data_IF_406911328146
#
_entry.id   IF_406911328146
#
_cell.length_a   1.000
_cell.length_b   1.000
_cell.length_c   1.000
_cell.angle_alpha   90.00
_cell.angle_beta   90.00
_cell.angle_gamma   90.00
#
_symmetry.space_group_name_H-M   'P 1'
#
loop_
_entity.id
_entity.type
_entity.pdbx_description
1 polymer ?
#
# COMPACT_ATOMS: atom_id res chain seq x y z
N UNK A 1 -4.32 19.06 -34.12
CA UNK A 1 -4.25 17.95 -35.68
C UNK A 1 -4.84 18.38 -36.53
N UNK A 2 -4.20 19.00 -37.95
CA UNK A 2 -4.83 19.38 -39.15
C UNK A 2 -5.33 18.91 -39.76
N UNK A 3 -6.85 19.49 -40.35
CA UNK A 3 -7.86 17.99 -41.53
C UNK A 3 -7.06 18.04 -42.54
N UNK A 4 -7.11 17.19 -43.14
CA UNK A 4 -8.07 15.99 -42.72
C UNK A 4 -7.31 14.94 -41.92
N UNK A 5 -7.68 14.26 -40.98
CA UNK A 5 -7.30 13.45 -39.99
C UNK A 5 -7.22 12.02 -40.77
N UNK A 6 -7.52 11.83 -42.07
CA UNK A 6 -7.11 10.33 -42.64
C UNK A 6 -7.28 10.96 -44.18
N UNK A 7 -6.13 9.84 -44.75
CA UNK A 7 -6.02 10.68 -46.07
C UNK A 7 -5.63 8.73 -46.27
N UNK A 8 -4.96 8.47 -47.45
CA UNK A 8 -4.80 7.07 -48.26
C UNK A 8 -3.48 6.85 -47.75
N UNK A 9 -2.94 5.75 -47.64
CA UNK A 9 -1.67 5.43 -47.12
C UNK A 9 -0.65 5.88 -47.77
N UNK A 10 0.32 6.62 -47.21
CA UNK A 10 1.59 7.00 -47.90
C UNK A 10 2.65 6.42 -47.45
N UNK A 11 3.14 5.09 -48.52
CA UNK A 11 4.04 4.70 -48.33
C UNK A 11 5.77 4.84 -48.23
N UNK A 12 5.48 6.09 -48.82
CA UNK A 12 6.64 6.82 -49.12
C UNK A 12 7.54 7.12 -47.95
N UNK A 13 7.01 7.30 -46.83
CA UNK A 13 7.69 7.85 -46.18
C UNK A 13 8.28 6.51 -44.94
N UNK A 14 8.07 5.19 -45.27
CA UNK A 14 8.44 4.48 -44.38
C UNK A 14 9.86 4.03 -44.21
N UNK A 15 10.62 4.77 -45.21
CA UNK A 15 12.02 4.31 -44.76
C UNK A 15 13.09 4.77 -43.69
N UNK A 16 12.00 5.80 -43.07
CA UNK A 16 12.35 5.96 -41.10
C UNK A 16 12.35 4.53 -40.48
N UNK A 17 11.38 3.73 -40.93
CA UNK A 17 11.20 2.46 -40.14
C UNK A 17 12.65 1.57 -40.37
N UNK A 18 12.96 1.43 -41.82
CA UNK A 18 14.22 1.03 -42.07
C UNK A 18 15.12 0.86 -40.94
N UNK A 19 15.74 2.91 -40.97
CA UNK A 19 16.38 3.26 -40.34
C UNK A 19 16.52 2.61 -38.39
N UNK A 20 16.23 2.23 -37.82
CA UNK A 20 15.08 1.63 -36.46
C UNK A 20 15.83 -0.01 -36.57
N UNK A 21 16.35 -0.48 -38.05
CA UNK A 21 16.44 -2.19 -38.03
C UNK A 21 15.43 -3.04 -37.17
N UNK A 22 16.06 -3.79 -36.02
CA UNK A 22 15.55 -4.78 -35.49
C UNK A 22 14.67 -4.65 -33.99
N UNK A 23 14.68 -3.07 -34.00
CA UNK A 23 14.50 -2.38 -32.48
C UNK A 23 13.00 -2.25 -33.32
N UNK A 24 12.70 -2.30 -34.75
CA UNK A 24 11.23 -1.48 -34.35
C UNK A 24 10.16 -3.07 -34.17
N UNK A 25 10.33 -4.15 -34.57
CA UNK A 25 9.84 -5.32 -34.02
C UNK A 25 9.59 -5.74 -32.86
N UNK A 26 10.18 -4.63 -31.71
CA UNK A 26 10.84 -5.19 -30.47
C UNK A 26 9.57 -4.70 -29.27
N UNK A 27 9.93 -5.26 -28.46
CA UNK A 27 9.18 -4.34 -27.16
C UNK A 27 10.18 -3.84 -26.45
N UNK A 28 11.04 -3.26 -26.81
CA UNK A 28 12.38 -2.98 -26.19
C UNK A 28 12.37 -1.29 -25.98
N UNK A 29 12.61 -0.54 -25.08
CA UNK A 29 12.67 0.54 -25.35
C UNK A 29 14.03 1.42 -26.37
N UNK A 30 13.44 2.37 -26.89
CA UNK A 30 14.59 2.78 -27.71
C UNK A 30 15.97 3.41 -27.08
N UNK A 31 15.47 4.32 -26.31
CA UNK A 31 16.66 4.67 -24.98
C UNK A 31 16.14 3.89 -23.64
N UNK A 32 17.68 2.86 -23.69
CA UNK A 32 18.07 2.13 -22.65
C UNK A 32 18.70 3.31 -21.28
N UNK A 33 17.95 3.55 -20.25
CA UNK A 33 18.39 4.31 -18.95
C UNK A 33 18.71 3.22 -17.89
N UNK A 34 20.12 3.19 -17.69
CA UNK A 34 20.91 2.39 -16.67
C UNK A 34 21.17 3.16 -15.22
N UNK A 35 20.63 2.85 -14.48
CA UNK A 35 20.86 4.10 -12.96
C UNK A 35 21.99 2.91 -12.49
N UNK A 36 23.20 3.16 -12.46
CA UNK A 36 24.04 2.89 -11.25
C UNK A 36 24.10 3.44 -9.99
N UNK A 37 23.41 2.88 -9.16
CA UNK A 37 23.78 3.10 -7.74
C UNK A 37 24.67 2.55 -6.93
N UNK A 38 25.75 3.36 -6.72
CA UNK A 38 26.66 2.75 -6.24
C UNK A 38 26.38 2.92 -4.55
N UNK A 39 25.94 1.55 -3.72
CA UNK A 39 25.73 1.71 -2.68
C UNK A 39 26.78 2.26 -1.56
N UNK A 40 27.85 3.19 -0.68
CA UNK A 40 28.67 3.40 0.22
C UNK A 40 28.02 2.99 1.31
N UNK A 41 29.64 1.78 1.72
CA UNK A 41 29.83 0.84 2.98
C UNK A 41 29.88 2.44 4.12
N UNK A 42 28.59 2.47 5.17
CA UNK A 42 29.16 3.37 6.42
C UNK A 42 30.16 2.66 7.34
N UNK A 43 31.21 2.97 7.60
CA UNK A 43 32.15 2.42 8.11
C UNK A 43 31.84 2.72 9.84
N UNK A 44 30.87 3.26 10.14
CA UNK A 44 30.26 3.70 11.54
C UNK A 44 29.37 2.38 11.92
N UNK A 45 28.79 1.81 10.80
CA UNK A 45 27.98 0.78 10.89
C UNK A 45 27.99 -0.51 12.05
N UNK A 46 29.10 -0.53 12.23
CA UNK A 46 29.34 -2.17 13.75
C UNK A 46 29.45 -0.99 14.32
N UNK A 47 29.54 0.28 14.59
CA UNK A 47 29.37 0.94 16.40
C UNK A 47 27.42 1.03 16.29
N UNK A 48 27.16 1.33 15.02
CA UNK A 48 25.27 1.51 15.18
C UNK A 48 24.46 0.10 15.16
N UNK A 49 25.00 -0.82 14.93
CA UNK A 49 24.23 -2.08 14.56
C UNK A 49 24.28 -2.74 16.21
N UNK A 50 24.97 -2.43 17.11
CA UNK A 50 25.42 -2.57 18.47
C UNK A 50 23.94 -1.58 19.29
N UNK A 51 23.89 -0.51 18.68
CA UNK A 51 22.43 0.58 19.54
C UNK A 51 21.08 -0.38 19.85
N UNK A 52 20.16 0.31 20.45
CA UNK A 52 18.99 0.01 20.42
C UNK A 52 18.38 0.47 18.83
N UNK A 53 18.45 0.21 17.97
CA UNK A 53 17.44 0.41 16.94
C UNK A 53 16.00 0.43 16.50
N UNK A 54 15.32 1.24 15.75
CA UNK A 54 14.09 0.96 15.44
C UNK A 54 14.37 0.62 13.01
N UNK A 55 13.56 -0.47 12.56
CA UNK A 55 13.50 -0.15 11.66
C UNK A 55 12.09 0.35 10.91
N UNK A 56 11.89 1.17 10.22
CA UNK A 56 10.60 1.73 9.31
C UNK A 56 10.93 1.40 7.88
N UNK A 57 9.98 0.76 7.17
CA UNK A 57 9.79 -0.06 5.81
C UNK A 57 8.28 0.55 5.36
N UNK A 58 8.98 1.54 4.61
CA UNK A 58 8.20 2.06 3.60
C UNK A 58 7.93 1.31 2.28
N UNK A 59 7.44 2.13 1.17
CA UNK A 59 7.40 1.28 -0.20
C UNK A 59 8.90 0.45 -0.44
N UNK A 60 8.61 -0.82 -1.46
CA UNK A 60 9.68 -1.03 -1.42
C UNK A 60 9.18 -2.45 -2.30
N UNK A 61 10.04 -3.58 -2.88
CA UNK A 61 10.28 -5.03 -3.91
C UNK A 61 9.38 -5.70 -2.77
N UNK A 62 8.68 -6.97 -3.51
CA UNK A 62 8.64 -7.82 -2.55
C UNK A 62 9.81 -8.87 -1.81
N UNK A 63 10.76 -8.74 -3.07
CA UNK A 63 11.94 -9.50 -2.64
C UNK A 63 13.13 -8.59 -1.27
N UNK A 64 12.63 -7.39 -1.86
CA UNK A 64 13.74 -6.35 -0.38
C UNK A 64 12.81 -6.07 0.78
N UNK A 65 11.42 -6.47 0.93
CA UNK A 65 10.54 -6.44 2.11
C UNK A 65 10.83 -8.22 2.57
N UNK A 66 11.38 -8.96 2.00
CA UNK A 66 11.65 -10.22 2.75
C UNK A 66 12.88 -10.11 3.17
N UNK A 67 14.31 -9.43 2.84
CA UNK A 67 14.96 -9.20 3.21
C UNK A 67 15.52 -8.07 4.54
N UNK A 68 14.36 -7.15 4.25
CA UNK A 68 14.14 -5.82 5.37
C UNK A 68 13.89 -6.84 6.81
N UNK A 69 12.43 -7.52 6.63
CA UNK A 69 12.40 -8.14 7.88
C UNK A 69 13.46 -9.45 8.37
N UNK A 70 14.09 -9.66 7.39
CA UNK A 70 15.29 -10.92 8.39
C UNK A 70 16.43 -10.31 8.82
N UNK A 71 16.53 -9.06 7.96
CA UNK A 71 17.59 -8.07 8.56
C UNK A 71 17.34 -7.53 9.84
N UNK A 72 15.98 -7.21 10.02
CA UNK A 72 15.59 -6.33 11.71
C UNK A 72 15.55 -7.78 12.36
N UNK A 73 15.04 -8.76 12.18
CA UNK A 73 14.75 -9.47 12.67
C UNK A 73 16.26 -10.28 13.67
N UNK A 74 17.04 -9.66 12.72
CA UNK A 74 18.45 -10.83 12.98
C UNK A 74 19.29 -10.06 14.18
N UNK A 75 19.04 -8.13 13.71
CA UNK A 75 19.26 -6.85 14.76
C UNK A 75 18.52 -6.93 16.01
N UNK A 76 17.92 -8.29 16.41
CA UNK A 76 16.39 -7.76 17.62
C UNK A 76 16.02 -6.20 17.28
N UNK A 77 15.73 -5.57 16.15
CA UNK A 77 15.43 -4.55 16.31
C UNK A 77 14.00 -4.46 16.03
N UNK A 78 13.08 -3.84 16.18
CA UNK A 78 11.81 -4.01 16.04
C UNK A 78 11.52 -3.34 14.69
N UNK A 79 10.30 -3.84 14.09
CA UNK A 79 10.50 -3.67 12.57
C UNK A 79 8.97 -2.90 12.46
N UNK A 80 8.62 -1.46 11.83
CA UNK A 80 7.53 -0.94 12.04
C UNK A 80 6.93 -1.32 9.89
N UNK A 81 6.44 -2.29 9.69
CA UNK A 81 6.36 -2.06 7.94
C UNK A 81 4.88 -1.56 7.93
N UNK A 82 5.24 -0.63 6.82
CA UNK A 82 3.92 0.03 6.05
C UNK A 82 3.12 -0.93 5.45
N UNK A 83 2.19 -0.56 4.85
CA UNK A 83 1.49 -1.47 4.17
C UNK A 83 2.24 -1.72 2.50
N UNK A 84 2.67 -1.08 2.18
CA UNK A 84 3.70 -1.05 1.27
C UNK A 84 4.84 -1.73 1.31
N UNK A 85 5.38 -1.89 2.15
CA UNK A 85 6.59 -2.42 2.94
C UNK A 85 7.17 -3.89 2.13
N UNK A 86 5.89 -4.97 1.91
CA UNK A 86 5.82 -6.31 1.62
C UNK A 86 6.55 -7.03 2.69
N UNK A 87 6.97 -6.75 3.79
CA UNK A 87 7.93 -7.03 5.24
C UNK A 87 6.88 -8.14 6.06
N UNK A 88 5.65 -8.15 5.68
CA UNK A 88 4.79 -9.15 6.50
C UNK A 88 4.67 -8.89 7.76
N UNK A 89 4.62 -7.64 7.70
CA UNK A 89 4.16 -6.44 9.52
C UNK A 89 4.39 -7.42 10.21
N UNK A 90 5.27 -7.71 10.77
CA UNK A 90 5.93 -9.09 12.05
C UNK A 90 5.10 -8.32 13.60
N UNK A 91 5.19 -6.29 13.57
CA UNK A 91 3.97 -6.07 14.09
C UNK A 91 3.29 -5.16 13.86
N UNK A 92 1.80 -5.96 13.52
CA UNK A 92 0.51 -5.62 13.18
C UNK A 92 0.16 -4.37 13.49
N UNK A 93 -1.08 -3.67 13.07
CA UNK A 93 -1.69 -2.46 14.18
C UNK A 93 -0.79 -1.16 14.70
N UNK A 94 0.77 -1.60 13.31
CA UNK A 94 1.34 -0.59 14.53
C UNK A 94 0.67 1.04 13.94
N UNK A 95 0.03 1.68 13.38
CA UNK A 95 -0.46 2.73 13.62
C UNK A 95 -1.83 2.38 14.73
N UNK A 96 -2.34 1.75 15.13
CA UNK A 96 -2.86 1.62 16.54
C UNK A 96 -2.36 1.75 17.90
N UNK A 97 -1.13 0.71 18.10
CA UNK A 97 -0.15 0.53 19.35
C UNK A 97 0.28 2.01 19.37
N UNK A 98 1.18 2.22 17.77
CA UNK A 98 1.81 3.74 18.48
C UNK A 98 0.65 4.77 18.56
N UNK A 99 -0.57 4.78 19.16
CA UNK A 99 -1.49 5.69 20.11
C UNK A 99 -1.33 5.56 21.50
N UNK A 100 -0.33 4.18 21.86
CA UNK A 100 -0.32 4.09 23.41
C UNK A 100 0.84 4.48 23.86
N UNK A 101 0.95 5.47 24.85
CA UNK A 101 1.95 6.19 25.08
C UNK A 101 3.32 5.67 26.02
N UNK A 102 2.76 4.34 26.73
CA UNK A 102 3.86 3.52 27.08
C UNK A 102 4.33 3.04 25.86
N UNK A 103 3.67 2.21 25.06
CA UNK A 103 4.40 2.12 23.55
C UNK A 103 5.62 3.19 22.67
N UNK A 104 5.19 4.58 23.02
CA UNK A 104 6.13 5.60 22.19
C UNK A 104 7.00 5.48 22.75
N UNK A 105 7.31 5.58 24.62
CA UNK A 105 8.13 6.00 25.27
C UNK A 105 9.00 4.86 25.15
N UNK A 106 8.59 3.40 25.32
CA UNK A 106 9.49 2.46 25.23
C UNK A 106 10.27 2.66 23.32
N UNK A 107 9.44 2.68 22.81
CA UNK A 107 10.00 2.70 21.30
C UNK A 107 10.99 4.41 20.94
N UNK A 108 10.51 5.25 21.76
CA UNK A 108 11.16 6.40 21.80
C UNK A 108 13.45 6.21 22.36
N UNK A 109 13.52 4.81 23.48
CA UNK A 109 14.32 4.96 23.67
C UNK A 109 15.34 4.42 22.67
N UNK A 110 14.87 4.38 21.55
CA UNK A 110 16.30 3.90 20.07
C UNK A 110 17.45 5.06 20.29
N UNK A 111 18.74 4.66 19.63
CA UNK A 111 19.55 5.49 19.54
C UNK A 111 19.62 5.80 17.89
N UNK A 112 19.59 4.63 17.55
CA UNK A 112 19.23 4.97 15.95
C UNK A 112 18.09 4.62 14.94
N UNK A 113 17.18 5.19 14.01
CA UNK A 113 16.26 4.87 13.12
C UNK A 113 16.74 4.86 11.97
N UNK A 114 16.72 3.43 11.26
CA UNK A 114 16.98 2.95 9.74
C UNK A 114 15.50 2.93 8.90
N UNK A 115 14.99 4.06 8.42
CA UNK A 115 14.22 4.03 7.56
C UNK A 115 14.88 3.40 6.34
N UNK A 116 13.90 2.43 5.85
CA UNK A 116 14.41 1.91 4.11
C UNK A 116 12.94 2.30 3.21
N UNK A 117 12.81 2.99 2.30
CA UNK A 117 11.73 3.28 1.54
C UNK A 117 11.07 4.34 2.37
N UNK A 118 10.41 4.61 1.06
CA UNK A 118 9.77 5.96 1.73
C UNK A 118 8.28 5.92 1.53
N UNK A 119 7.57 7.01 1.69
CA UNK A 119 5.76 7.06 1.08
C UNK A 119 4.72 6.12 2.43
N UNK A 120 5.36 6.63 3.78
CA UNK A 120 4.70 6.38 4.50
C UNK A 120 3.49 6.65 4.62
N UNK A 121 2.03 5.50 5.12
CA UNK A 121 1.02 5.61 5.48
C UNK A 121 0.51 6.14 6.47
N UNK A 122 0.66 5.31 7.66
CA UNK A 122 0.14 5.02 8.98
C UNK A 122 0.49 6.92 9.85
N UNK A 123 -0.27 7.26 10.05
CA UNK A 123 -0.50 8.86 10.45
C UNK A 123 0.11 8.96 12.04
N UNK A 124 0.37 7.81 12.93
CA UNK A 124 1.16 7.56 14.23
C UNK A 124 2.28 7.40 14.17
N UNK A 125 2.63 6.41 13.14
CA UNK A 125 3.86 6.31 12.61
C UNK A 125 4.81 7.74 11.86
N UNK A 126 3.93 8.14 11.25
CA UNK A 126 4.42 10.15 10.60
C UNK A 126 4.75 10.82 12.21
N UNK A 127 3.41 10.79 13.05
CA UNK A 127 3.79 11.81 14.23
C UNK A 127 4.60 10.97 14.98
N UNK A 128 5.25 9.70 15.56
CA UNK A 128 6.35 9.31 16.00
C UNK A 128 7.70 9.72 15.27
N UNK A 129 7.82 9.38 14.22
CA UNK A 129 8.78 10.03 13.18
C UNK A 129 9.16 11.51 13.43
N UNK A 130 8.15 12.28 13.73
CA UNK A 130 8.34 13.94 13.52
C UNK A 130 8.78 14.17 15.22
N UNK A 131 8.52 13.27 16.19
CA UNK A 131 8.69 13.56 17.54
C UNK A 131 9.96 12.73 18.48
N UNK A 132 10.61 11.71 17.22
CA UNK A 132 11.66 10.28 18.15
C UNK A 132 12.99 11.34 17.59
N UNK A 133 13.50 11.49 18.83
CA UNK A 133 15.04 12.35 18.68
C UNK A 133 16.26 11.12 19.12
N UNK A 134 16.28 10.37 18.26
CA UNK A 134 17.57 9.48 18.12
C UNK A 134 18.83 10.19 18.07
N UNK A 135 19.76 9.40 18.07
CA UNK A 135 21.07 9.92 18.27
C UNK A 135 21.98 10.19 16.16
N UNK A 136 21.33 9.04 15.93
CA UNK A 136 21.19 9.58 14.76
C UNK A 136 19.89 8.71 13.36
N UNK A 137 19.35 9.20 12.26
CA UNK A 137 18.14 8.95 11.28
C UNK A 137 18.81 8.47 10.00
N UNK A 138 18.62 7.43 9.84
CA UNK A 138 19.05 6.79 8.59
C UNK A 138 18.18 6.60 7.35
N UNK A 139 17.94 7.16 6.11
CA UNK A 139 17.15 7.12 5.07
C UNK A 139 17.57 6.48 3.86
N UNK A 140 16.97 4.89 3.74
CA UNK A 140 17.96 4.56 2.48
C UNK A 140 16.53 4.35 1.69
N UNK A 141 17.07 5.52 0.35
CA UNK A 141 15.73 4.77 -0.56
C UNK A 141 16.55 5.14 -1.96
N UNK A 142 16.02 4.36 -3.14
CA UNK A 142 17.01 4.81 -4.83
C UNK A 142 16.31 5.87 -5.27
N UNK A 143 15.26 6.61 -4.75
CA UNK A 143 14.91 7.75 -5.27
C UNK A 143 15.43 9.47 -4.58
N UNK A 144 15.68 10.18 -5.40
CA UNK A 144 16.89 11.21 -4.74
C UNK A 144 15.66 12.20 -3.94
N UNK A 145 16.13 13.45 -3.58
CA UNK A 145 15.29 14.23 -3.18
C UNK A 145 14.70 14.64 -1.21
N UNK A 146 14.08 15.43 -1.12
CA UNK A 146 13.52 15.42 0.17
C UNK A 146 12.48 14.03 0.48
N UNK A 147 12.97 12.92 1.07
CA UNK A 147 12.12 12.06 1.87
C UNK A 147 12.01 11.97 2.93
N UNK A 148 12.20 12.69 3.71
CA UNK A 148 12.01 13.21 5.14
C UNK A 148 11.71 14.34 5.80
N UNK A 149 10.45 14.01 6.19
CA UNK A 149 9.39 15.38 6.38
C UNK A 149 9.96 15.82 8.03
N UNK A 150 10.46 15.19 8.65
CA UNK A 150 11.28 15.53 9.83
C UNK A 150 12.31 16.00 10.36
N UNK A 151 13.39 16.09 9.14
CA UNK A 151 14.04 16.89 9.39
C UNK A 151 15.30 16.34 10.59
N UNK A 152 15.21 14.99 11.01
CA UNK A 152 16.19 14.40 11.76
C UNK A 152 17.96 14.91 11.55
N UNK A 153 18.82 15.03 12.28
CA UNK A 153 20.06 14.92 12.28
C UNK A 153 20.26 13.45 11.59
N UNK A 154 21.33 13.15 10.50
CA UNK A 154 21.21 11.98 10.02
C UNK A 154 21.73 11.75 8.48
N UNK A 155 21.51 10.91 8.20
CA UNK A 155 21.91 10.48 6.82
C UNK A 155 21.08 10.04 5.97
N UNK A 156 20.96 10.68 4.41
CA UNK A 156 20.19 10.61 3.93
C UNK A 156 20.95 9.66 2.88
N UNK A 157 20.80 8.26 2.28
CA UNK A 157 21.63 7.43 1.57
C UNK A 157 20.46 7.12 0.24
N UNK A 158 21.44 7.28 -0.92
CA UNK A 158 20.77 7.32 -2.08
C UNK A 158 21.17 5.75 -2.56
N UNK A 159 20.39 4.96 -2.33
CA UNK A 159 21.05 3.49 -2.64
C UNK A 159 19.82 2.38 -2.77
N UNK A 160 19.63 1.40 -3.82
CA UNK A 160 18.74 0.29 -3.80
C UNK A 160 18.98 -0.17 -2.69
N UNK A 161 17.60 -0.99 -1.72
CA UNK A 161 18.05 -1.49 -0.25
C UNK A 161 18.51 -2.51 -0.40
N UNK A 162 18.39 -3.26 -1.40
CA UNK A 162 19.23 -4.89 -1.46
C UNK A 162 20.68 -4.93 -1.18
N UNK A 163 21.18 -3.88 -2.23
CA UNK A 163 22.23 -3.50 -2.10
C UNK A 163 23.29 -2.88 -0.57
N UNK A 164 21.94 -1.75 0.03
CA UNK A 164 22.50 -1.29 0.60
C UNK A 164 22.45 -2.02 2.40
N UNK A 165 21.56 -3.02 2.19
CA UNK A 165 21.39 -4.22 3.34
C UNK A 165 22.62 -5.14 3.39
N UNK A 166 23.36 -5.74 1.97
CA UNK A 166 24.39 -6.41 1.77
C UNK A 166 25.63 -5.64 2.69
N UNK A 167 25.82 -4.13 2.43
CA UNK A 167 27.33 -3.96 2.89
C UNK A 167 26.57 -3.39 4.17
N UNK A 168 26.06 -3.43 5.00
CA UNK A 168 25.45 -3.32 6.07
C UNK A 168 25.00 -4.70 6.70
N UNK A 169 25.74 -5.70 6.86
CA UNK A 169 24.91 -7.43 7.76
C UNK A 169 24.88 -6.97 8.90
N UNK A 170 23.67 -7.48 9.35
CA UNK A 170 22.76 -7.48 10.35
C UNK A 170 23.99 -8.81 11.59
N UNK A 171 24.01 -8.70 12.72
CA UNK A 171 24.63 -9.12 13.62
C UNK A 171 23.50 -9.77 14.71
N UNK A 172 23.68 -11.14 14.70
CA UNK A 172 22.22 -11.60 15.87
C UNK A 172 22.52 -11.06 17.11
N UNK A 173 21.49 -10.98 17.66
CA UNK A 173 21.06 -9.66 18.97
C UNK A 173 20.16 -9.95 19.38
N UNK A 174 19.55 -10.08 21.12
CA UNK A 174 18.25 -10.07 21.50
C UNK A 174 17.31 -9.00 21.12
N UNK A 175 15.87 -9.02 21.12
CA UNK A 175 15.59 -7.82 21.26
C UNK A 175 15.53 -6.78 22.24
N UNK A 176 15.54 -5.90 22.26
CA UNK A 176 15.63 -4.97 22.91
C UNK A 176 14.39 -3.91 23.51
N UNK A 177 12.89 -3.67 22.73
CA UNK A 177 12.36 -3.14 22.98
C UNK A 177 11.10 -4.62 22.76
N UNK A 178 11.06 -5.48 24.22
CA UNK A 178 10.49 -6.44 24.63
C UNK A 178 8.60 -5.95 25.00
N UNK A 179 8.49 -4.86 25.41
CA UNK A 179 7.04 -4.82 25.71
C UNK A 179 6.05 -4.19 24.24
N UNK A 180 7.06 -4.26 23.02
CA UNK A 180 5.96 -3.86 21.82
C UNK A 180 5.64 -4.89 21.09
N UNK A 181 6.18 -6.14 20.87
CA UNK A 181 5.03 -7.61 20.41
C UNK A 181 3.98 -7.51 21.23
N UNK A 182 4.09 -7.30 22.83
CA UNK A 182 3.00 -7.14 23.35
C UNK A 182 1.64 -6.00 22.58
N UNK A 183 2.16 -4.70 22.88
CA UNK A 183 0.86 -4.15 22.25
C UNK A 183 0.58 -4.60 21.26
N UNK A 184 1.54 -5.12 19.82
CA UNK A 184 1.38 -5.29 18.93
C UNK A 184 0.03 -6.80 18.89
N UNK A 185 0.27 -7.15 19.72
CA UNK A 185 -0.83 -8.79 19.58
C UNK A 185 -2.33 -8.26 20.34
N UNK A 186 -1.82 -7.28 21.33
CA UNK A 186 -3.43 -7.02 22.34
C UNK A 186 -4.21 -6.29 21.24
N UNK A 187 -2.96 -5.30 20.58
CA UNK A 187 -4.01 -4.23 19.53
C UNK A 187 -4.50 -5.37 18.19
N UNK A 188 -4.26 -6.28 17.95
CA UNK A 188 -4.56 -7.75 16.92
C UNK A 188 -5.62 -7.95 17.45
N UNK A 189 -5.50 -8.58 18.50
CA UNK A 189 -6.88 -8.73 19.15
C UNK A 189 -7.90 -8.28 19.41
N UNK A 190 -7.95 -7.22 19.92
CA UNK A 190 -8.81 -6.21 19.85
C UNK A 190 -9.29 -5.64 18.36
N UNK A 191 -8.48 -6.07 17.66
CA UNK A 191 -8.86 -5.50 15.81
C UNK A 191 -9.73 -6.62 15.18
N UNK A 192 -9.57 -7.74 16.14
CA UNK A 192 -9.93 -8.80 15.71
C UNK A 192 -11.06 -9.00 15.92
N UNK A 193 -11.25 -8.64 17.15
CA UNK A 193 -12.69 -9.10 17.84
C UNK A 193 -13.69 -7.64 17.01
N UNK A 194 -13.19 -6.58 17.03
CA UNK A 194 -13.84 -5.58 16.20
C UNK A 194 -14.35 -5.60 15.07
N UNK A 195 -13.80 -6.39 14.16
CA UNK A 195 -13.52 -6.44 12.91
C UNK A 195 -14.73 -7.77 12.17
N UNK A 196 -15.10 -8.56 13.01
CA UNK A 196 -15.95 -9.47 12.74
C UNK A 196 -17.26 -9.54 12.04
N UNK A 197 -17.60 -8.64 11.73
CA UNK A 197 -18.69 -7.81 11.35
C UNK A 197 -18.61 -7.88 10.02
N UNK A 198 -19.81 -7.66 8.77
CA UNK A 198 -19.42 -7.54 7.39
C UNK A 198 -19.77 -5.97 7.09
N UNK A 199 -18.42 -5.49 6.99
CA UNK A 199 -18.34 -4.35 6.98
C UNK A 199 -16.70 -3.81 6.56
N UNK A 200 -16.45 -2.71 6.18
CA UNK A 200 -15.10 -2.02 5.96
C UNK A 200 -13.84 -2.36 6.38
N UNK A 201 -14.11 -2.34 7.65
CA UNK A 201 -13.23 -2.30 8.58
C UNK A 201 -12.85 -3.99 8.53
N UNK A 202 -14.26 -4.82 8.65
CA UNK A 202 -14.08 -6.44 8.54
C UNK A 202 -12.82 -6.77 7.16
N UNK A 203 -13.29 -5.97 5.89
CA UNK A 203 -12.70 -6.31 4.74
C UNK A 203 -11.37 -6.40 5.17
N UNK A 204 -10.53 -5.23 5.65
CA UNK A 204 -9.64 -4.63 5.56
C UNK A 204 -8.98 -5.51 6.72
N UNK A 205 -9.01 -6.02 7.84
CA UNK A 205 -8.90 -7.04 8.51
C UNK A 205 -8.60 -8.37 8.13
N UNK A 206 -9.15 -9.03 7.30
CA UNK A 206 -9.73 -10.41 6.65
C UNK A 206 -8.92 -10.18 5.39
N UNK A 207 -8.68 -9.20 4.80
CA UNK A 207 -7.80 -8.87 3.23
C UNK A 207 -6.57 -10.05 2.86
N UNK A 208 -5.93 -10.76 3.85
CA UNK A 208 -5.24 -11.49 3.66
C UNK A 208 -5.86 -12.87 3.17
N UNK A 209 -6.78 -13.18 3.95
CA UNK A 209 -7.66 -14.66 3.01
C UNK A 209 -7.99 -14.78 1.33
N UNK A 210 -8.37 -13.15 1.17
CA UNK A 210 -8.74 -12.45 -0.10
C UNK A 210 -7.30 -12.71 -1.04
N UNK A 211 -6.30 -12.71 -0.72
CA UNK A 211 -5.18 -12.43 -1.59
C UNK A 211 -5.34 -13.60 -2.41
N UNK A 212 -4.88 -13.81 -4.25
CA UNK A 212 -4.85 -14.84 -4.83
C UNK A 212 -3.31 -15.42 -5.01
N UNK A 213 -3.44 -16.48 -4.81
CA UNK A 213 -2.39 -17.34 -4.82
C UNK A 213 -1.33 -17.01 -5.89
N UNK A 214 -0.11 -16.83 -5.01
CA UNK A 214 0.81 -16.02 -6.21
C UNK A 214 1.03 -14.71 -7.02
N UNK A 215 -0.52 -14.37 -6.54
CA UNK A 215 -1.46 -13.11 -7.37
C UNK A 215 -0.31 -11.58 -6.91
N UNK A 216 -1.41 -11.01 -6.78
CA UNK A 216 -0.74 -9.24 -6.22
C UNK A 216 -1.89 -8.30 -5.79
N UNK A 217 -1.91 -7.43 -4.87
CA UNK A 217 -2.74 -6.69 -4.50
C UNK A 217 -2.56 -5.26 -4.44
N UNK A 218 -3.40 -4.39 -5.51
CA UNK A 218 -3.65 -2.82 -6.19
C UNK A 218 -4.46 -2.12 -4.25
N UNK A 219 -4.08 -1.38 -3.68
CA UNK A 219 -4.65 -0.75 -2.69
C UNK A 219 -4.58 0.89 -3.15
N UNK A 220 -6.03 0.83 -3.39
CA UNK A 220 -6.68 2.48 -3.87
C UNK A 220 -6.16 3.47 -2.25
N UNK A 221 -6.58 4.65 -2.92
CA UNK A 221 -6.22 5.91 -1.67
C UNK A 221 -7.09 6.37 -0.79
N UNK A 222 -7.25 7.38 0.08
CA UNK A 222 -8.10 7.48 0.87
C UNK A 222 -8.02 6.67 2.21
N UNK A 223 -9.45 6.20 2.56
CA UNK A 223 -9.65 5.48 3.60
C UNK A 223 -8.94 4.14 3.81
N UNK A 224 -9.08 3.69 2.34
CA UNK A 224 -9.01 2.13 2.08
C UNK A 224 -7.38 1.77 2.59
N UNK A 225 -6.84 2.31 2.02
CA UNK A 225 -4.98 2.16 2.31
C UNK A 225 -4.51 2.31 3.74
N UNK A 226 -5.39 3.05 4.47
CA UNK A 226 -5.17 3.58 5.50
C UNK A 226 -5.65 2.08 6.60
N UNK A 227 -7.23 1.77 6.37
CA UNK A 227 -7.96 0.76 7.03
C UNK A 227 -6.84 -0.83 7.06
N UNK A 228 -6.25 -0.98 5.43
CA UNK A 228 -5.55 -2.16 5.52
C UNK A 228 -4.10 -1.80 6.08
N UNK A 229 -3.35 -0.50 6.24
CA UNK A 229 -2.01 -0.73 7.28
C UNK A 229 -2.61 -0.65 8.44
N UNK A 230 -3.92 -0.13 8.89
CA UNK A 230 -4.20 -0.24 10.75
C UNK A 230 -4.59 -1.55 11.07
N UNK A 231 -5.35 -2.78 10.10
CA UNK A 231 -5.95 -3.29 10.62
C UNK A 231 -5.57 -4.66 10.16
N UNK A 232 -4.78 -5.11 9.13
CA UNK A 232 -4.29 -6.51 7.99
C UNK A 232 -2.76 -7.04 8.96
N UNK A 233 -2.60 -7.65 8.06
CA UNK A 233 -1.26 -8.58 8.15
C UNK A 233 -0.73 -9.35 6.96
N UNK A 234 -0.54 -8.43 5.84
CA UNK A 234 -0.18 -9.00 4.67
C UNK A 234 0.97 -9.84 4.99
N UNK A 235 1.10 -10.89 3.47
CA UNK A 235 2.50 -12.18 3.81
C UNK A 235 3.45 -11.48 3.76
N UNK A 236 4.81 -11.37 4.22
CA UNK A 236 6.11 -11.11 3.50
C UNK A 236 5.96 -11.51 2.19
N UNK A 237 6.86 -10.82 1.45
CA UNK A 237 7.20 -10.92 -0.03
C UNK A 237 5.72 -10.81 -0.89
N UNK A 238 4.15 -10.58 0.04
CA UNK A 238 3.29 -10.68 -1.28
C UNK A 238 3.47 -9.04 -2.17
N UNK A 239 3.46 -9.14 -3.45
CA UNK A 239 3.44 -7.75 -4.30
C UNK A 239 2.17 -6.65 -3.74
N UNK A 240 2.63 -5.72 -3.04
CA UNK A 240 1.35 -4.41 -3.16
C UNK A 240 1.79 -3.33 -3.73
N UNK A 241 0.98 -3.10 -4.27
CA UNK A 241 1.04 -1.74 -5.44
C UNK A 241 0.11 -0.55 -4.67
N UNK A 242 -0.12 0.83 -4.96
CA UNK A 242 -0.41 1.68 -5.24
C UNK A 242 0.02 2.92 -5.56
N UNK A 243 -1.17 4.20 -5.65
CA UNK A 243 -0.66 5.54 -6.08
C UNK A 243 -0.29 6.25 -4.91
N UNK A 244 0.99 6.18 -4.31
CA UNK A 244 1.38 7.16 -3.19
C UNK A 244 2.31 7.86 -3.32
N UNK A 245 2.29 8.63 -4.38
CA UNK A 245 3.13 9.71 -4.46
C UNK A 245 2.47 11.09 -4.65
N UNK A 246 1.18 11.48 -5.75
CA UNK A 246 0.37 12.51 -5.40
C UNK A 246 -0.74 12.34 -4.15
N UNK A 247 -1.20 11.34 -4.07
CA UNK A 247 -2.07 10.11 -3.64
C UNK A 247 -3.19 10.32 -3.55
N UNK A 248 -4.06 10.83 -4.74
CA UNK A 248 -5.31 11.01 -5.10
C UNK A 248 -6.40 10.35 -5.65
N UNK A 249 -7.29 10.15 -5.90
CA UNK A 249 -8.41 9.11 -6.35
C UNK A 249 -8.31 8.85 -7.27
N UNK A 250 -8.11 9.25 -8.20
CA UNK A 250 -8.38 9.39 -10.31
C UNK A 250 -7.45 8.47 -10.30
N UNK A 251 -7.23 7.95 -11.63
CA UNK A 251 -6.74 7.00 -12.18
C UNK A 251 -6.01 5.48 -11.63
N UNK A 252 -6.53 5.24 -10.13
CA UNK A 252 -6.95 3.66 -9.61
C UNK A 252 -6.72 2.77 -10.29
N UNK A 253 -8.39 2.54 -11.09
CA UNK A 253 -8.82 1.59 -11.68
C UNK A 253 -7.49 1.24 -13.04
N UNK A 254 -7.27 2.26 -13.54
CA UNK A 254 -6.57 1.77 -14.83
C UNK A 254 -4.91 2.16 -14.11
N UNK A 255 -4.22 2.35 -13.31
CA UNK A 255 -2.78 2.04 -12.76
C UNK A 255 -2.63 0.52 -12.60
N UNK A 256 -3.95 -0.13 -11.64
CA UNK A 256 -4.57 -1.53 -11.39
C UNK A 256 -4.41 -2.69 -11.85
N UNK A 257 -5.16 -1.77 -13.71
CA UNK A 257 -5.42 -2.91 -15.02
C UNK A 257 -4.00 -2.83 -15.45
N UNK A 258 -2.87 -1.87 -15.20
CA UNK A 258 -1.21 -1.37 -15.75
C UNK A 258 -0.43 -2.53 -15.21
N UNK A 259 -1.07 -2.16 -14.33
CA UNK A 259 0.11 -3.86 -12.80
C UNK A 259 -0.59 -5.21 -13.44
N UNK A 260 -1.70 -5.28 -13.56
CA UNK A 260 -2.06 -6.42 -14.14
C UNK A 260 -1.72 -6.92 -14.93
N UNK A 261 -1.25 -6.26 -16.47
CA UNK A 261 -1.39 -6.32 -17.81
C UNK A 261 0.67 -6.18 -17.73
N UNK A 262 0.93 -5.84 -17.29
CA UNK A 262 2.60 -5.83 -17.14
C UNK A 262 3.08 -7.17 -15.98
N UNK A 263 2.51 -7.91 -15.35
CA UNK A 263 2.88 -8.97 -14.50
C UNK A 263 2.28 -9.85 -14.89
N UNK A 264 0.92 -10.23 -15.44
CA UNK A 264 -0.01 -11.06 -16.35
C UNK A 264 -0.13 -11.67 -14.98
N UNK A 265 0.15 -11.34 -13.64
CA UNK A 265 -0.86 -11.91 -12.52
C UNK A 265 -2.41 -12.04 -12.03
N UNK A 266 -2.62 -12.96 -11.33
CA UNK A 266 -3.59 -12.50 -10.79
C UNK A 266 -4.01 -11.52 -9.71
N UNK A 267 -4.81 -10.81 -9.75
CA UNK A 267 -4.88 -9.07 -8.92
C UNK A 267 -6.11 -8.66 -8.28
N UNK A 268 -5.59 -9.05 -7.51
CA UNK A 268 -6.84 -8.50 -6.51
C UNK A 268 -6.79 -6.57 -6.11
N UNK A 269 -8.00 -5.88 -6.48
CA UNK A 269 -7.59 -4.20 -6.62
C UNK A 269 -8.88 -3.93 -5.67
N UNK A 270 -9.06 -2.99 -4.92
CA UNK A 270 -9.73 -2.57 -3.73
C UNK A 270 -9.68 -0.83 -3.91
N UNK A 271 -10.42 -0.47 -3.78
CA UNK A 271 -11.23 1.02 -4.24
C UNK A 271 -12.32 1.38 -3.98
N UNK A 272 -12.37 2.71 -3.34
CA UNK A 272 -13.53 2.85 -2.43
C UNK A 272 -13.92 3.78 -3.59
N UNK A 273 -15.58 3.80 -3.32
CA UNK A 273 -16.64 4.74 -4.46
C UNK A 273 -16.57 5.58 -5.33
N UNK A 274 -16.09 7.00 -4.84
CA UNK A 274 -15.74 8.13 -5.11
C UNK A 274 -14.27 7.74 -6.43
N UNK A 275 -13.54 6.68 -5.83
CA UNK A 275 -12.32 6.75 -6.77
C UNK A 275 -12.57 5.48 -7.91
N UNK A 276 -13.40 4.83 -7.79
CA UNK A 276 -13.90 4.27 -8.97
C UNK A 276 -14.65 4.96 -9.68
N UNK A 277 -15.63 6.07 -9.47
CA UNK A 277 -16.49 7.01 -10.19
C UNK A 277 -15.43 8.01 -11.13
N UNK A 278 -14.31 8.16 -10.05
CA UNK A 278 -13.27 9.56 -10.63
C UNK A 278 -12.30 8.43 -11.89
N UNK A 279 -12.51 7.18 -12.18
CA UNK A 279 -11.48 6.14 -12.72
C UNK A 279 -12.70 5.50 -13.89
N UNK A 280 -14.22 5.57 -13.44
CA UNK A 280 -14.62 4.79 -14.53
C UNK A 280 -15.00 4.43 -15.87
N UNK A 281 -13.97 5.03 -16.50
CA UNK A 281 -14.09 4.90 -17.85
C UNK A 281 -12.87 3.85 -17.81
N UNK A 282 -12.05 3.39 -17.01
CA UNK A 282 -11.14 2.70 -16.77
C UNK A 282 -11.93 0.96 -16.90
N UNK A 283 -12.91 1.05 -16.31
CA UNK A 283 -13.52 -0.35 -16.71
C UNK A 283 -13.27 -1.20 -17.57
N UNK A 284 -13.24 0.06 -19.16
CA UNK A 284 -13.21 -1.07 -20.23
C UNK A 284 -11.49 -1.43 -20.58
N UNK A 285 -10.49 -0.96 -19.77
CA UNK A 285 -9.50 -2.41 -19.87
C UNK A 285 -9.25 -3.16 -19.08
N UNK A 286 -10.39 -3.03 -17.86
CA UNK A 286 -10.41 -4.45 -17.25
C UNK A 286 -11.18 -5.79 -18.10
N UNK A 287 -11.47 -5.25 -19.36
CA UNK A 287 -12.13 -6.02 -19.81
C UNK A 287 -11.05 -6.82 -21.05
N UNK A 288 -10.08 -6.44 -20.57
CA UNK A 288 -8.75 -7.54 -21.66
C UNK A 288 -8.20 -7.61 -20.48
N UNK A 289 -8.58 -8.68 -19.51
CA UNK A 289 -7.56 -8.86 -18.34
C UNK A 289 -7.33 -10.67 -18.58
N UNK A 290 -5.69 -10.45 -19.08
CA UNK A 290 -5.04 -11.84 -19.08
C UNK A 290 -4.99 -12.68 -18.06
N UNK A 291 -5.28 -12.65 -16.84
CA UNK A 291 -5.26 -13.58 -15.46
C UNK A 291 -6.43 -13.07 -14.70
N UNK A 292 -7.03 -13.60 -14.03
CA UNK A 292 -8.21 -13.13 -12.94
C UNK A 292 -7.87 -11.79 -12.07
N UNK A 293 -9.13 -10.90 -12.65
CA UNK A 293 -8.86 -10.05 -12.14
C UNK A 293 -10.28 -9.32 -11.23
N UNK A 294 -10.19 -9.15 -9.51
CA UNK A 294 -11.23 -8.69 -8.96
C UNK A 294 -10.62 -7.78 -8.50
N UNK A 295 -11.76 -6.66 -9.00
CA UNK A 295 -11.79 -5.25 -8.51
C UNK A 295 -13.33 -4.96 -7.48
N UNK A 296 -12.74 -5.07 -6.00
CA UNK A 296 -13.79 -4.56 -5.35
C UNK A 296 -14.10 -3.28 -5.01
N UNK A 297 -14.88 -2.77 -5.09
CA UNK A 297 -15.50 -1.26 -4.94
C UNK A 297 -15.95 -1.60 -3.56
N UNK A 298 -15.38 -0.35 -2.63
CA UNK A 298 -15.88 -0.04 -1.57
C UNK A 298 -16.93 1.08 -1.11
N UNK A 299 -18.20 0.72 -1.19
CA UNK A 299 -19.30 1.62 -1.47
C UNK A 299 -19.98 2.11 -0.23
N UNK A 300 -19.29 3.00 0.55
CA UNK A 300 -19.63 3.65 1.89
C UNK A 300 -20.19 4.85 1.34
N UNK A 301 -20.81 5.45 1.06
CA UNK A 301 -21.60 6.83 -0.10
C UNK A 301 -20.64 7.69 0.40
N UNK A 302 -19.58 7.86 -0.50
CA UNK A 302 -18.84 8.98 -0.56
C UNK A 302 -17.24 8.71 0.60
N UNK A 303 -16.50 10.08 0.54
CA UNK A 303 -15.60 10.35 0.98
C UNK A 303 -15.57 10.50 2.58
N UNK A 304 -15.53 9.27 2.76
CA UNK A 304 -15.69 8.64 4.21
C UNK A 304 -14.39 9.08 5.46
N UNK A 305 -13.23 9.26 4.79
CA UNK A 305 -11.90 9.79 5.25
C UNK A 305 -12.24 10.96 6.03
N UNK A 306 -12.35 12.10 5.36
CA UNK A 306 -13.04 13.26 6.17
C UNK A 306 -14.18 12.99 7.41
N UNK A 307 -14.67 12.09 7.78
CA UNK A 307 -15.09 11.43 9.26
C UNK A 307 -14.12 12.14 9.77
N UNK A 308 -12.52 11.67 9.35
CA UNK A 308 -11.72 11.05 10.46
C UNK A 308 -10.92 12.69 10.85
N UNK A 309 -11.67 13.60 10.36
CA UNK A 309 -11.15 15.32 10.58
C UNK A 309 -12.00 15.75 11.55
N UNK A 310 -11.02 16.83 12.38
CA UNK A 310 -11.73 17.63 13.85
C UNK A 310 -12.71 18.97 12.75
N UNK A 311 -13.47 18.53 11.60
CA UNK A 311 -14.37 19.66 11.72
C UNK A 311 -16.34 19.04 11.68
N UNK A 312 -16.43 20.59 11.96
CA UNK A 312 -17.95 20.61 12.28
C UNK A 312 -18.70 19.61 11.18
N UNK A 313 -19.82 18.53 11.89
CA UNK A 313 -20.46 17.64 11.64
C UNK A 313 -21.50 18.28 10.05
N UNK A 314 -21.58 19.44 10.18
CA UNK A 314 -22.70 19.86 8.83
C UNK A 314 -22.06 20.06 7.59
N UNK A 315 -20.20 21.00 7.98
CA UNK A 315 -19.28 21.35 6.91
C UNK A 315 -18.76 20.19 6.30
N UNK A 316 -18.79 19.18 6.81
CA UNK A 316 -18.31 17.71 7.03
C UNK A 316 -19.13 17.23 5.60
N UNK A 317 -20.74 16.94 6.23
CA UNK A 317 -21.47 16.45 5.26
C UNK A 317 -22.01 17.58 3.75
N UNK A 318 -21.57 18.47 3.93
CA UNK A 318 -21.95 19.76 2.82
C UNK A 318 -20.92 19.81 1.84
N UNK A 319 -19.48 19.75 2.25
CA UNK A 319 -18.66 19.73 1.75
C UNK A 319 -17.23 19.18 1.16
N UNK A 320 -17.38 17.81 2.12
CA UNK A 320 -16.58 16.92 1.88
C UNK A 320 -16.71 15.22 1.18
N UNK A 321 -17.87 14.64 2.13
CA UNK A 321 -18.65 13.52 1.92
C UNK A 321 -18.98 13.23 0.87
N UNK A 322 -19.60 14.18 0.00
CA UNK A 322 -19.84 14.24 -1.38
C UNK A 322 -20.53 12.64 -2.07
N UNK A 323 -21.86 12.53 -1.21
CA UNK A 323 -23.02 11.45 -1.11
C UNK A 323 -23.24 10.94 -3.05
N UNK A 324 -22.87 10.10 -3.51
CA UNK A 324 -23.15 9.88 -5.04
C UNK A 324 -24.50 9.55 -4.89
N UNK A 325 -24.76 8.12 -3.98
CA UNK A 325 -26.19 7.32 -3.97
C UNK A 325 -26.22 6.61 -5.29
N UNK A 326 -24.65 6.20 -5.81
CA UNK A 326 -24.51 5.18 -6.97
C UNK A 326 -24.61 3.63 -6.88
N UNK A 327 -25.25 2.95 -7.87
CA UNK A 327 -24.85 1.44 -7.81
C UNK A 327 -23.95 0.79 -8.77
N UNK A 328 -22.95 0.19 -8.62
CA UNK A 328 -22.23 -0.44 -9.65
C UNK A 328 -22.20 -1.39 -10.71
N UNK A 329 -23.65 -1.92 -10.70
CA UNK A 329 -24.11 -2.59 -11.37
C UNK A 329 -23.88 -2.27 -12.60
N UNK A 330 -24.88 -0.91 -12.40
CA UNK A 330 -24.98 -0.45 -14.11
C UNK A 330 -23.60 -0.21 -14.88
N UNK A 331 -22.59 0.03 -13.74
CA UNK A 331 -21.25 0.29 -14.90
C UNK A 331 -20.86 -1.07 -15.20
N UNK A 332 -20.66 -2.30 -14.27
CA UNK A 332 -20.36 -3.44 -15.02
C UNK A 332 -21.45 -3.96 -15.80
N UNK A 333 -22.51 -3.90 -16.13
CA UNK A 333 -23.02 -4.18 -16.95
C UNK A 333 -22.63 -3.43 -18.45
N UNK A 334 -22.45 -2.06 -18.23
CA UNK A 334 -22.15 -1.44 -19.03
C UNK A 334 -20.66 -1.89 -19.74
N UNK A 335 -20.00 -2.31 -19.10
CA UNK A 335 -18.96 -2.71 -19.61
C UNK A 335 -18.69 -4.18 -19.61
N UNK A 336 -19.48 -4.96 -19.80
CA UNK A 336 -19.65 -6.23 -19.81
C UNK A 336 -18.56 -7.10 -18.74
N UNK A 337 -18.56 -6.36 -17.82
CA UNK A 337 -17.87 -7.43 -16.86
C UNK A 337 -18.83 -7.82 -15.63
N UNK A 338 -18.40 -9.19 -15.24
CA UNK A 338 -19.21 -9.90 -14.42
C UNK A 338 -19.30 -9.03 -12.96
N UNK A 339 -20.47 -9.52 -12.55
CA UNK A 339 -20.67 -8.47 -10.79
C UNK A 339 -21.29 -9.11 -10.03
N UNK A 340 -20.75 -9.06 -9.02
CA UNK A 340 -21.48 -9.54 -7.58
C UNK A 340 -21.61 -8.52 -6.28
N UNK A 341 -23.20 -8.44 -6.09
CA UNK A 341 -23.01 -7.61 -4.75
C UNK A 341 -23.41 -8.78 -2.93
N UNK A 342 -22.07 -8.83 -2.49
CA UNK A 342 -22.33 -10.05 -1.09
C UNK A 342 -22.95 -8.73 -0.18
N UNK A 343 -23.44 -9.46 0.48
CA UNK A 343 -24.12 -9.03 1.84
C UNK A 343 -23.66 -9.99 2.80
N UNK A 344 -23.09 -11.06 2.96
CA UNK A 344 -22.19 -11.58 3.97
C UNK A 344 -20.67 -11.85 3.35
N UNK A 345 -20.45 -12.57 4.46
CA UNK A 345 -18.83 -13.11 4.35
C UNK A 345 -18.52 -14.23 3.69
N UNK A 346 -19.81 -14.68 3.32
CA UNK A 346 -19.88 -16.55 2.55
C UNK A 346 -20.28 -16.13 1.78
N UNK A 347 -21.17 -14.88 0.97
CA UNK A 347 -21.16 -14.67 0.06
C UNK A 347 -20.01 -13.89 -0.98
N UNK A 348 -19.57 -13.20 -0.41
CA UNK A 348 -18.16 -12.95 -1.09
C UNK A 348 -16.99 -13.76 -1.21
N UNK A 349 -17.02 -14.70 -0.34
CA UNK A 349 -15.82 -15.44 -0.35
C UNK A 349 -16.13 -16.87 -1.35
N UNK A 350 -17.80 -16.70 -1.80
CA UNK A 350 -18.47 -17.59 -3.02
C UNK A 350 -18.41 -16.65 -4.09
N UNK A 351 -18.39 -15.43 -4.04
CA UNK A 351 -17.86 -14.71 -5.59
C UNK A 351 -16.44 -14.78 -5.48
N UNK A 352 -15.42 -14.68 -4.22
CA UNK A 352 -14.01 -14.89 -5.05
C UNK A 352 -13.75 -15.42 -5.53
N UNK A 353 -14.09 -17.18 -4.83
CA UNK A 353 -13.72 -18.42 -4.88
C UNK A 353 -14.32 -18.64 -6.46
N UNK A 354 -15.24 -17.97 -7.50
CA UNK A 354 -15.93 -18.00 -8.35
C UNK A 354 -14.89 -17.51 -9.46
N UNK A 355 -14.28 -15.83 -8.72
CA UNK A 355 -13.64 -14.98 -9.91
C UNK A 355 -12.15 -15.80 -9.82
N UNK A 356 -11.58 -16.38 -9.29
CA UNK A 356 -10.34 -16.73 -9.18
C UNK A 356 -9.59 -18.14 -10.28
N UNK A 357 -11.09 -18.48 -10.92
CA UNK A 357 -10.85 -19.65 -11.50
C UNK A 357 -10.41 -19.63 -13.28
N UNK A 358 -11.23 -18.52 -13.34
CA UNK A 358 -11.44 -17.68 -14.94
C UNK A 358 -10.61 -16.87 -15.09
N UNK A 359 -9.94 -16.50 -16.56
CA UNK A 359 -9.51 -15.39 -16.47
C UNK A 359 -10.99 -14.45 -16.81
N UNK A 360 -9.91 -12.99 -16.54
CA UNK A 360 -11.21 -11.82 -17.01
C UNK A 360 -11.68 -10.73 -15.66
N UNK A 361 -12.05 -10.19 -15.69
CA UNK A 361 -12.61 -9.34 -14.27
C UNK A 361 -13.67 -9.57 -14.11
N UNK A 362 -13.83 -9.30 -12.44
CA UNK A 362 -15.18 -9.58 -11.89
C UNK A 362 -14.73 -7.97 -11.14
N UNK A 363 -16.56 -7.21 -10.85
CA UNK A 363 -16.51 -6.43 -10.03
C UNK A 363 -17.15 -6.57 -9.10
N UNK A 364 -16.75 -6.44 -7.83
CA UNK A 364 -17.62 -7.15 -6.56
C UNK A 364 -17.81 -5.58 -5.70
N UNK A 365 -18.83 -5.31 -5.73
CA UNK A 365 -19.82 -3.77 -4.88
C UNK A 365 -20.12 -4.40 -3.38
N UNK A 366 -18.97 -3.94 -2.37
CA UNK A 366 -19.36 -3.79 -1.11
C UNK A 366 -20.28 -2.47 -0.67
N UNK A 367 -21.29 -2.97 -0.56
CA UNK A 367 -22.37 -1.78 0.16
C UNK A 367 -21.88 -2.31 1.88
N UNK A 368 -21.32 -0.76 2.48
CA UNK A 368 -21.54 -0.80 3.83
C UNK A 368 -21.80 0.47 4.55
N UNK A 369 -22.20 0.33 5.72
CA UNK A 369 -22.41 1.35 6.53
C UNK A 369 -21.35 2.91 6.28
N UNK A 370 -22.21 4.07 6.22
CA UNK A 370 -20.75 5.23 5.92
C UNK A 370 -19.96 6.02 6.55
N UNK A 371 -20.51 5.52 7.72
CA UNK A 371 -19.00 5.95 9.10
C UNK A 371 -18.57 4.86 9.36
N UNK A 372 -18.62 3.84 9.16
CA UNK A 372 -18.65 2.34 9.61
C UNK A 372 -16.47 2.63 9.94
N UNK A 373 -16.16 2.25 8.85
CA UNK A 373 -14.51 2.40 8.62
C UNK A 373 -14.14 3.50 9.33
N UNK A 374 -14.20 4.32 9.24
CA UNK A 374 -13.84 5.99 10.01
C UNK A 374 -14.21 5.78 11.39
N UNK A 375 -15.25 5.18 11.96
CA UNK A 375 -15.96 5.23 13.54
C UNK A 375 -14.77 4.01 14.08
N UNK A 376 -14.75 2.28 13.03
CA UNK A 376 -13.98 1.56 13.39
C UNK A 376 -12.61 1.73 13.97
N UNK A 377 -12.08 2.75 12.99
CA UNK A 377 -10.35 3.42 13.18
C UNK A 377 -10.59 4.55 14.43
N UNK A 378 -11.48 4.58 14.55
CA UNK A 378 -11.40 6.14 15.99
C UNK A 378 -11.44 5.43 17.07
N UNK A 379 -12.76 3.72 16.88
CA UNK A 379 -12.74 3.42 18.50
C UNK A 379 -11.70 2.55 18.77
N UNK A 380 -11.10 1.93 17.67
CA UNK A 380 -9.71 1.18 18.09
C UNK A 380 -8.47 1.79 18.89
N UNK A 381 -8.20 3.29 17.98
CA UNK A 381 -7.45 3.59 18.67
C UNK A 381 -7.79 4.29 19.94
N UNK A 382 -8.96 4.88 20.49
CA UNK A 382 -9.24 4.61 22.07
C UNK A 382 -9.03 3.93 22.78
N UNK A 383 -9.30 2.66 22.55
CA UNK A 383 -8.93 1.44 22.90
C UNK A 383 -7.56 0.95 23.15
N UNK A 384 -6.65 0.97 22.14
CA UNK A 384 -5.71 0.46 22.46
C UNK A 384 -4.64 1.54 22.99
N UNK A 385 -4.86 2.51 23.26
CA UNK A 385 -4.29 3.98 24.05
C UNK A 385 -4.47 3.69 25.31
N UNK A 386 -5.64 3.17 25.97
CA UNK A 386 -5.79 2.65 27.34
C UNK A 386 -5.04 1.52 27.79
N UNK A 387 -4.23 0.72 27.06
CA UNK A 387 -3.39 -0.57 27.15
C UNK A 387 -2.16 0.02 27.74
#
# INVERSE_FOLDING_TARGET
FAEPLYGELDDTGLDWQQSLGDWWGSEKPWLREQTHLESAKQRDWFFWRQKRGVVIAGRMSAAEGKLVAEWAQTLGWPLIGDVLSQTGQPLPCADLWLGNAKAVTELSQAQIVVQLGSSLTGKRLLQWQATCTPEEYWLVDSLEGRLHPAHHRGRRLVSSIDAWLTLHPAEKRKPWAVAIPDFSRQAWELTKAHCEAFSEAGLAHRIRQYLPEQGQLFVGNSLVVRLIDAFSKLPAGYPVYSNRGASGIDGLISTAAGVQRASAKSTLAIVGDLSALYDLNALALLRQASAPFVLIVVNNNGGQIFSLLPTPQSERERFYLMPQNVQFEHAAAMFSLKYHRPESWEQLDAALSSAWKQPGATLIELVVNEADGAQALQSLLAQVSQL
#
